data_IF_700771433161
#
_entry.id   IF_700771433161
#
_cell.length_a   1.000
_cell.length_b   1.000
_cell.length_c   1.000
_cell.angle_alpha   90.00
_cell.angle_beta   90.00
_cell.angle_gamma   90.00
#
_symmetry.space_group_name_H-M   'P 1'
#
loop_
_entity.id
_entity.type
_entity.pdbx_description
1 polymer ?
#
# COMPACT_ATOMS: atom_id res chain seq x y z
N UNK A 1 3.63 -5.27 3.05
CA UNK A 1 4.80 -4.73 1.64
C UNK A 1 5.61 -4.84 1.44
N UNK A 2 6.58 -4.62 2.65
CA UNK A 2 8.56 -4.78 2.21
C UNK A 2 8.42 -6.30 1.82
N UNK A 3 7.96 -7.44 2.59
CA UNK A 3 8.20 -8.90 1.76
C UNK A 3 8.11 -9.26 0.87
N UNK A 4 6.74 -8.80 0.39
CA UNK A 4 6.39 -8.51 -1.56
C UNK A 4 7.39 -8.21 -2.22
N UNK A 5 7.84 -7.00 -2.12
CA UNK A 5 8.64 -6.58 -2.85
C UNK A 5 10.14 -6.98 -2.84
N UNK A 6 10.69 -7.74 -1.43
CA UNK A 6 11.73 -8.42 -1.57
C UNK A 6 11.61 -10.15 -2.45
N UNK A 7 10.48 -10.73 -2.66
CA UNK A 7 9.68 -11.63 -2.82
C UNK A 7 10.00 -11.85 -4.15
N UNK A 8 9.53 -10.75 -4.77
CA UNK A 8 8.72 -10.57 -6.17
C UNK A 8 9.39 -9.46 -7.02
N UNK A 9 10.17 -9.28 -6.53
CA UNK A 9 11.33 -8.31 -7.07
C UNK A 9 12.61 -8.10 -6.81
N UNK A 10 13.58 -8.69 -5.33
CA UNK A 10 14.36 -9.40 -5.49
C UNK A 10 14.99 -8.03 -4.65
N UNK A 11 14.32 -7.01 -4.13
CA UNK A 11 14.67 -5.97 -3.49
C UNK A 11 15.68 -6.03 -2.70
N UNK A 12 16.70 -5.36 -1.47
CA UNK A 12 16.92 -5.27 -0.16
C UNK A 12 15.88 -5.29 0.63
N UNK A 13 15.79 -5.56 1.87
CA UNK A 13 14.90 -4.87 2.87
C UNK A 13 14.63 -3.58 2.84
N UNK A 14 16.37 -2.99 2.87
CA UNK A 14 16.26 -1.34 2.94
C UNK A 14 15.23 -0.66 1.97
N UNK A 15 15.31 -1.41 0.69
CA UNK A 15 15.10 -0.74 -0.47
C UNK A 15 13.27 -0.89 -0.72
N UNK A 16 13.35 -2.29 -0.56
CA UNK A 16 11.52 -2.64 -0.30
C UNK A 16 11.12 -1.42 1.20
N UNK A 17 11.27 -1.46 2.04
CA UNK A 17 10.93 -0.62 2.69
C UNK A 17 10.82 1.12 2.32
N UNK A 18 11.78 1.44 1.51
CA UNK A 18 11.33 2.71 1.35
C UNK A 18 10.56 2.72 -0.07
N UNK A 19 10.45 1.47 -0.65
CA UNK A 19 9.35 1.74 -1.65
C UNK A 19 8.28 1.33 -1.21
N UNK A 20 7.96 0.63 -0.15
CA UNK A 20 6.64 0.73 0.35
C UNK A 20 6.19 1.62 1.50
N UNK A 21 6.86 2.81 1.66
CA UNK A 21 6.71 3.93 2.21
C UNK A 21 6.83 4.61 1.02
N UNK A 22 7.46 5.32 0.01
CA UNK A 22 6.89 5.72 -1.31
C UNK A 22 5.48 5.17 -1.49
N UNK A 23 5.32 4.26 -1.50
CA UNK A 23 3.59 3.47 -2.17
C UNK A 23 2.33 4.29 -1.32
N UNK A 24 2.55 4.00 0.13
CA UNK A 24 1.92 4.74 0.86
C UNK A 24 1.92 6.02 1.14
N UNK A 25 2.95 6.79 0.92
CA UNK A 25 2.85 8.26 0.13
C UNK A 25 1.51 8.56 -0.65
N UNK A 26 1.67 7.58 -2.00
CA UNK A 26 1.25 7.74 -3.01
C UNK A 26 -0.64 7.41 -2.74
N UNK A 27 -0.51 6.72 -2.23
CA UNK A 27 -2.03 6.35 -1.80
C UNK A 27 -2.51 7.28 -0.78
N UNK A 28 -1.63 8.68 -0.37
CA UNK A 28 -1.92 9.27 0.95
C UNK A 28 -2.19 9.18 1.98
N UNK A 29 -1.72 7.89 2.56
CA UNK A 29 -1.61 7.19 3.86
C UNK A 29 -0.56 8.49 4.83
N UNK A 30 -1.54 9.55 5.71
CA UNK A 30 -0.87 10.36 6.86
C UNK A 30 0.31 9.60 7.35
N UNK A 31 1.78 10.45 7.15
CA UNK A 31 3.02 9.34 8.36
C UNK A 31 3.21 8.31 7.63
N UNK A 32 3.28 8.64 6.15
CA UNK A 32 3.29 6.92 5.72
C UNK A 32 4.78 5.98 6.35
N UNK A 33 5.66 6.83 6.86
CA UNK A 33 7.33 6.52 7.13
C UNK A 33 6.97 5.61 9.06
N UNK A 34 5.86 6.66 9.78
CA UNK A 34 5.47 5.88 10.42
C UNK A 34 4.75 4.56 10.76
N UNK A 35 3.46 4.78 9.38
CA UNK A 35 2.69 3.82 9.63
C UNK A 35 2.97 2.68 9.02
N UNK A 36 4.17 2.64 7.53
CA UNK A 36 4.55 1.46 7.18
C UNK A 36 4.79 -0.04 7.91
N UNK A 37 5.06 0.09 9.34
CA UNK A 37 5.05 -0.63 10.30
C UNK A 37 3.90 -0.93 10.95
N UNK A 38 2.19 0.04 10.78
CA UNK A 38 1.45 -0.42 11.45
C UNK A 38 0.64 -2.05 10.89
N UNK A 39 0.00 -2.86 11.61
CA UNK A 39 -0.98 -3.74 11.31
C UNK A 39 -2.59 -2.73 11.09
N UNK A 40 -2.96 -3.94 9.79
CA UNK A 40 -4.04 -3.86 9.26
C UNK A 40 -5.46 -3.02 10.40
N UNK A 41 -5.31 -3.22 11.55
CA UNK A 41 -6.88 -3.43 12.20
C UNK A 41 -6.17 -1.78 13.30
N UNK A 42 -5.00 -1.19 12.94
CA UNK A 42 -4.54 0.26 13.84
C UNK A 42 -4.44 1.18 12.64
N UNK A 43 -5.50 0.85 11.48
CA UNK A 43 -5.63 2.20 9.98
C UNK A 43 -7.34 2.01 10.37
N UNK A 44 -7.77 2.94 9.71
CA UNK A 44 -9.30 3.37 9.55
C UNK A 44 -9.42 2.96 8.53
N UNK A 45 -10.87 2.62 7.85
CA UNK A 45 -11.93 1.85 6.61
C UNK A 45 -11.05 2.40 5.43
N UNK A 46 -11.34 3.55 5.35
CA UNK A 46 -11.09 4.20 4.00
C UNK A 46 -9.19 4.19 4.19
N UNK A 47 -8.51 4.32 5.33
CA UNK A 47 -6.86 4.27 4.87
C UNK A 47 -6.73 2.67 4.63
N UNK A 48 -7.46 1.70 5.27
CA UNK A 48 -7.46 0.08 4.75
C UNK A 48 -7.28 -0.43 3.47
N UNK A 49 -8.62 0.20 2.88
CA UNK A 49 -8.97 0.61 1.72
C UNK A 49 -8.04 0.92 0.28
N UNK A 50 -6.88 2.14 0.95
CA UNK A 50 -6.03 2.67 0.06
C UNK A 50 -4.55 1.84 0.41
N UNK A 51 -4.36 1.23 1.23
CA UNK A 51 -3.35 0.79 1.90
C UNK A 51 -3.69 -1.33 0.49
N UNK A 52 -5.15 -1.04 0.41
CA UNK A 52 -5.39 -1.90 -0.16
C UNK A 52 -5.11 -2.05 -1.86
N UNK A 53 -5.74 -0.92 -2.72
CA UNK A 53 -5.07 -0.32 -3.51
C UNK A 53 -3.89 0.15 -3.77
N UNK A 54 -2.67 0.25 -3.09
CA UNK A 54 -1.61 0.10 -3.20
C UNK A 54 -0.42 -1.25 -3.33
N UNK A 55 -1.21 -1.90 -2.40
CA UNK A 55 -0.91 -3.37 -1.87
C UNK A 55 -1.11 -4.09 -3.92
N UNK A 56 -2.48 -3.90 -3.98
CA UNK A 56 -2.69 -4.25 -5.48
C UNK A 56 -1.84 -3.80 -6.83
N UNK A 57 -1.11 -2.34 -6.80
CA UNK A 57 -0.14 -1.69 -7.77
C UNK A 57 1.15 -2.22 -7.57
N UNK A 58 1.75 -2.69 -6.30
CA UNK A 58 2.59 -2.82 -5.47
C UNK A 58 3.77 -3.12 -6.60
N UNK A 59 3.65 -4.24 -7.24
CA UNK A 59 4.25 -5.15 -8.17
C UNK A 59 4.00 -4.20 -9.64
N UNK A 60 3.53 -3.35 -9.70
CA UNK A 60 2.73 -2.56 -11.38
C UNK A 60 2.40 -4.20 -11.85
N UNK A 61 0.92 -4.63 -11.66
CA UNK A 61 0.01 -5.69 -13.12
C UNK A 61 0.37 -4.77 -13.89
N UNK A 62 0.02 -5.90 -14.92
CA UNK A 62 -0.20 -5.55 -16.21
C UNK A 62 -2.10 -5.66 -16.46
N UNK A 63 -2.64 -6.05 -15.02
CA UNK A 63 -4.38 -6.24 -15.51
C UNK A 63 -4.64 -5.87 -13.78
N UNK A 64 -4.94 -5.08 -13.55
CA UNK A 64 -5.94 -5.23 -12.30
C UNK A 64 -7.99 -5.23 -12.55
N UNK A 65 -8.02 -6.16 -11.51
CA UNK A 65 -9.59 -6.45 -11.31
C UNK A 65 -9.95 -5.70 -9.97
N UNK A 66 -10.66 -5.29 -10.08
CA UNK A 66 -11.39 -4.17 -8.63
C UNK A 66 -12.92 -4.86 -8.80
N UNK A 67 -13.20 -5.13 -7.65
CA UNK A 67 -15.03 -5.38 -6.97
C UNK A 67 -14.91 -3.57 -6.13
N UNK A 68 -16.08 -2.94 -6.43
CA UNK A 68 -16.23 -1.93 -6.06
C UNK A 68 -14.76 -1.25 -4.74
N UNK A 69 -13.82 -1.04 -5.68
CA UNK A 69 -12.84 0.06 -5.56
C UNK A 69 -12.86 1.01 -4.66
N UNK A 70 -14.04 1.94 -4.73
CA UNK A 70 -14.15 2.94 -4.15
C UNK A 70 -15.10 3.60 -3.19
N UNK A 71 -16.11 2.22 -2.68
CA UNK A 71 -17.26 2.28 -1.88
C UNK A 71 -17.07 3.06 -0.32
N UNK A 72 -15.61 2.99 0.18
CA UNK A 72 -15.17 3.68 1.42
C UNK A 72 -13.54 4.78 1.00
N UNK A 73 -13.88 5.16 -0.13
CA UNK A 73 -13.28 6.47 -0.36
C UNK A 73 -14.20 7.87 -0.68
N UNK A 74 -14.32 9.01 0.24
CA UNK A 74 -14.96 10.02 0.44
C UNK A 74 -14.41 10.42 -0.85
N UNK A 75 -15.04 11.41 -1.46
CA UNK A 75 -14.57 12.21 -2.41
C UNK A 75 -14.67 13.68 -1.94
N UNK A 76 -13.22 14.11 -1.66
CA UNK A 76 -12.71 15.54 -0.89
C UNK A 76 -11.77 16.18 -2.04
#
# INVERSE_FOLDING_TARGET
MAEVLTLHKGLSKRDAVTQAVQMLDAVKIPDAKGRVRLYPHEFSGGMRQRVMIAMALLCRPKLLIADEPTTALDVT
#
